data_IF_555977448557
#
_entry.id   IF_555977448557
#
_cell.length_a   1.000
_cell.length_b   1.000
_cell.length_c   1.000
_cell.angle_alpha   90.00
_cell.angle_beta   90.00
_cell.angle_gamma   90.00
#
_symmetry.space_group_name_H-M   'P 1'
#
loop_
_entity.id
_entity.type
_entity.pdbx_description
1 polymer ?
#
# COMPACT_ATOMS: atom_id res chain seq x y z
N UNK A 1 19.29 -13.77 8.35
CA UNK A 1 18.72 -13.74 9.09
C UNK A 1 17.60 -13.51 9.15
N UNK A 2 17.05 -14.47 9.68
CA UNK A 2 15.95 -15.34 9.91
C UNK A 2 15.18 -14.09 10.95
N UNK A 3 14.51 -13.48 11.29
CA UNK A 3 14.11 -12.92 12.57
C UNK A 3 12.87 -13.65 13.25
N UNK A 4 13.28 -14.23 14.15
CA UNK A 4 11.69 -15.07 14.50
C UNK A 4 11.08 -14.00 15.67
N UNK A 5 10.15 -14.98 16.73
CA UNK A 5 9.97 -14.15 17.43
C UNK A 5 10.28 -13.65 18.80
N UNK A 6 11.37 -13.78 18.85
CA UNK A 6 12.63 -13.06 19.35
C UNK A 6 12.59 -11.40 19.44
N UNK A 7 12.99 -11.34 17.52
CA UNK A 7 12.48 -9.68 17.02
C UNK A 7 11.45 -8.95 17.72
N UNK A 8 10.22 -9.14 17.89
CA UNK A 8 9.37 -8.74 18.29
C UNK A 8 9.17 -8.18 19.34
N UNK A 9 10.07 -9.01 20.39
CA UNK A 9 10.16 -9.49 21.95
C UNK A 9 11.05 -8.10 22.33
N UNK A 10 12.14 -7.97 21.44
CA UNK A 10 13.32 -7.47 21.28
C UNK A 10 12.95 -5.92 21.34
N UNK A 11 11.87 -5.76 20.48
CA UNK A 11 11.48 -4.23 19.85
C UNK A 11 10.59 -4.18 21.25
N UNK A 12 9.79 -4.59 21.81
CA UNK A 12 8.94 -4.31 22.94
C UNK A 12 9.73 -3.96 23.62
N UNK A 13 11.12 -4.57 24.46
CA UNK A 13 11.54 -4.18 25.30
C UNK A 13 12.89 -2.90 24.95
N UNK A 14 13.02 -2.56 23.77
CA UNK A 14 13.73 -1.54 23.43
C UNK A 14 12.69 -0.23 23.91
N UNK A 15 11.04 -1.03 23.50
CA UNK A 15 10.05 0.79 23.78
C UNK A 15 9.89 0.88 24.95
N UNK A 16 9.94 -0.33 25.84
CA UNK A 16 10.01 0.32 27.54
C UNK A 16 10.97 1.00 27.75
N UNK A 17 12.31 0.48 27.04
CA UNK A 17 13.31 1.25 27.83
C UNK A 17 13.31 2.29 27.26
N UNK A 18 13.34 3.05 26.27
CA UNK A 18 12.94 4.40 25.31
C UNK A 18 11.66 4.33 24.10
N UNK A 19 10.86 4.65 25.04
CA UNK A 19 9.27 4.96 24.37
C UNK A 19 9.14 5.96 22.95
N UNK A 20 10.39 6.47 22.83
CA UNK A 20 10.40 7.51 21.59
C UNK A 20 11.18 7.17 20.51
N UNK A 21 11.93 5.54 20.58
CA UNK A 21 12.63 5.02 19.58
C UNK A 21 12.30 4.83 18.15
N UNK A 22 11.88 5.93 17.37
CA UNK A 22 11.21 5.50 16.23
C UNK A 22 11.83 4.71 15.29
N UNK A 23 13.02 3.98 15.14
CA UNK A 23 13.20 2.96 14.60
C UNK A 23 13.16 1.56 15.37
N UNK A 24 12.87 1.27 16.45
CA UNK A 24 12.31 0.38 16.83
C UNK A 24 10.62 0.34 16.64
N UNK A 25 9.55 1.29 17.04
CA UNK A 25 8.39 1.53 16.39
C UNK A 25 8.24 0.86 15.23
N UNK A 26 8.95 1.47 13.86
CA UNK A 26 9.23 1.19 12.65
C UNK A 26 9.19 -0.57 12.63
N UNK A 27 10.27 -0.65 13.32
CA UNK A 27 11.07 -2.05 13.11
C UNK A 27 9.79 -2.88 13.66
N UNK A 28 8.63 -2.74 14.84
CA UNK A 28 7.63 -3.50 15.37
C UNK A 28 6.46 -3.15 14.43
N UNK A 29 5.83 -2.19 13.65
CA UNK A 29 5.31 -1.52 12.83
C UNK A 29 5.21 -2.86 11.84
N UNK A 30 6.31 -3.02 11.07
CA UNK A 30 7.01 -3.43 9.82
C UNK A 30 6.65 -4.86 10.15
N UNK A 31 6.61 -5.77 11.25
CA UNK A 31 7.47 -7.06 12.07
C UNK A 31 5.21 -7.52 11.86
N UNK A 32 4.83 -6.06 12.69
CA UNK A 32 3.33 -6.78 12.68
C UNK A 32 2.38 -6.80 11.25
N UNK A 33 3.17 -5.74 10.22
CA UNK A 33 2.32 -6.27 8.92
C UNK A 33 2.93 -7.09 8.24
N UNK A 34 4.37 -7.79 8.59
CA UNK A 34 4.55 -8.94 7.87
C UNK A 34 4.12 -10.33 8.53
N UNK A 35 3.73 -10.46 9.81
CA UNK A 35 3.13 -11.91 10.56
C UNK A 35 2.15 -11.58 10.44
N UNK A 36 1.47 -10.22 10.99
CA UNK A 36 -0.29 -10.13 11.12
C UNK A 36 -0.73 -11.07 9.88
N UNK A 37 -2.01 -12.04 10.52
CA UNK A 37 -3.43 -11.95 9.80
C UNK A 37 -4.42 -12.37 9.67
N UNK A 38 -4.09 -10.85 10.59
CA UNK A 38 -5.57 -10.11 10.81
C UNK A 38 -6.14 -8.45 11.00
N UNK A 39 -6.68 -7.90 10.49
CA UNK A 39 -7.02 -6.77 10.83
C UNK A 39 -6.20 -6.23 11.66
N UNK A 40 -6.60 -7.02 12.93
CA UNK A 40 -6.21 -6.21 14.45
C UNK A 40 -4.30 -6.24 13.76
N UNK A 41 -4.27 -7.16 13.72
CA UNK A 41 -2.58 -7.05 13.79
C UNK A 41 -2.01 -5.81 12.82
N UNK A 42 -2.95 -5.73 11.54
CA UNK A 42 -2.19 -4.50 10.40
C UNK A 42 -3.06 -3.17 11.40
N UNK A 43 -3.45 -3.13 12.19
CA UNK A 43 -4.31 -1.80 12.41
C UNK A 43 -3.26 -1.65 13.47
N UNK A 44 -2.74 -2.16 14.06
CA UNK A 44 -1.92 -2.16 15.47
C UNK A 44 -0.45 -1.81 14.70
N UNK A 45 0.12 -2.63 13.55
CA UNK A 45 1.09 -2.16 12.70
C UNK A 45 1.26 -0.90 12.33
N UNK A 46 0.04 -0.34 11.15
CA UNK A 46 -0.16 0.56 10.87
C UNK A 46 0.04 1.92 11.53
N UNK A 47 -0.31 1.60 13.56
CA UNK A 47 -0.23 2.92 14.54
C UNK A 47 0.93 3.14 14.50
N UNK A 48 1.75 1.82 14.71
CA UNK A 48 3.40 1.77 15.34
C UNK A 48 3.84 2.29 14.20
N UNK A 49 3.58 2.59 12.51
CA UNK A 49 4.46 3.01 11.81
C UNK A 49 4.32 4.68 11.86
N UNK A 50 3.15 5.04 12.00
CA UNK A 50 2.43 6.12 12.17
C UNK A 50 3.49 7.22 13.09
N UNK A 51 3.24 6.54 14.67
CA UNK A 51 4.33 7.24 15.50
C UNK A 51 6.23 6.71 15.40
N UNK A 52 6.63 6.40 14.41
CA UNK A 52 7.61 6.24 13.73
C UNK A 52 7.95 7.39 12.93
N UNK A 53 6.95 7.46 12.19
CA UNK A 53 7.03 8.63 11.48
C UNK A 53 6.45 10.08 12.05
N UNK A 54 5.77 10.26 13.07
CA UNK A 54 5.60 11.28 13.54
C UNK A 54 7.09 11.51 14.48
N UNK A 55 8.06 10.64 14.96
CA UNK A 55 9.28 11.13 15.47
C UNK A 55 10.01 11.29 14.50
N UNK A 56 10.08 10.67 13.09
CA UNK A 56 10.98 11.15 12.47
C UNK A 56 10.07 10.60 11.01
N UNK A 57 10.16 12.40 10.44
CA UNK A 57 9.08 12.45 9.30
C UNK A 57 10.33 12.14 7.93
N UNK A 58 11.70 12.05 7.89
CA UNK A 58 12.65 11.57 7.01
C UNK A 58 12.47 10.38 6.60
N UNK A 59 11.76 9.28 7.43
CA UNK A 59 12.10 8.10 7.55
C UNK A 59 11.67 7.20 5.90
N UNK A 60 12.79 7.51 5.31
CA UNK A 60 11.57 6.94 3.76
C UNK A 60 10.83 5.52 3.93
N UNK A 61 11.63 4.72 4.12
CA UNK A 61 10.85 2.90 4.34
C UNK A 61 9.49 2.67 5.16
N UNK A 62 9.46 4.20 5.97
CA UNK A 62 8.14 4.52 6.98
C UNK A 62 6.63 4.49 6.28
N UNK A 63 7.29 5.74 4.96
CA UNK A 63 6.16 5.86 4.43
C UNK A 63 5.22 4.47 3.43
N UNK A 64 6.69 4.01 2.75
CA UNK A 64 6.53 2.74 2.53
C UNK A 64 5.39 1.70 3.09
N UNK A 65 5.81 1.50 4.38
CA UNK A 65 5.28 0.35 4.92
C UNK A 65 3.83 0.79 5.34
N UNK A 66 4.23 2.08 5.59
CA UNK A 66 2.79 2.50 6.06
C UNK A 66 1.41 2.53 5.15
N UNK A 67 2.04 2.93 3.91
CA UNK A 67 0.91 2.73 2.84
C UNK A 67 0.69 1.37 2.67
N UNK A 68 1.59 0.57 2.92
CA UNK A 68 1.42 -1.39 2.57
C UNK A 68 0.55 -1.48 3.78
N UNK A 69 0.49 -1.18 4.93
CA UNK A 69 -0.49 -1.38 6.12
C UNK A 69 -1.84 -1.05 5.82
N UNK A 70 -2.22 0.26 5.21
CA UNK A 70 -3.50 0.77 4.24
C UNK A 70 -4.06 -0.09 3.11
N UNK A 71 -2.95 -0.45 2.67
CA UNK A 71 -3.48 -1.40 1.65
C UNK A 71 -4.08 -2.85 2.17
N UNK A 72 -3.22 -3.46 3.32
CA UNK A 72 -4.34 -4.15 3.83
C UNK A 72 -5.53 -4.50 4.53
N UNK A 73 -5.56 -3.07 4.97
CA UNK A 73 -6.98 -2.38 5.52
C UNK A 73 -7.99 -2.30 4.62
N UNK A 74 -7.70 -2.52 3.09
CA UNK A 74 -8.20 -2.30 2.20
C UNK A 74 -8.78 -0.78 2.44
N UNK A 75 -7.54 0.16 2.87
CA UNK A 75 -8.16 1.62 2.84
C UNK A 75 -7.39 2.54 1.98
N UNK A 76 -7.61 1.95 0.72
CA UNK A 76 -7.11 2.50 -0.39
C UNK A 76 -6.65 3.94 -0.77
N UNK A 77 -7.43 4.67 -0.31
CA UNK A 77 -7.16 5.97 0.03
C UNK A 77 -6.45 6.85 0.70
N UNK A 78 -5.93 5.88 1.61
CA UNK A 78 -5.57 6.35 2.63
C UNK A 78 -3.60 5.87 2.18
N UNK A 79 -3.70 4.75 1.61
CA UNK A 79 -2.87 4.26 1.28
C UNK A 79 -2.02 5.21 -0.26
N UNK A 80 -2.84 6.19 -0.97
CA UNK A 80 -2.10 6.55 -1.99
C UNK A 80 -1.94 7.88 -1.38
N UNK A 81 -2.46 8.38 -0.51
CA UNK A 81 -2.27 9.85 0.43
C UNK A 81 -0.72 9.75 0.72
N UNK A 82 -0.25 8.81 1.80
CA UNK A 82 0.51 7.95 2.00
C UNK A 82 1.84 8.53 1.29
N UNK A 83 1.44 7.36 0.21
CA UNK A 83 2.66 6.94 -0.69
C UNK A 83 2.55 8.37 -2.15
N UNK A 84 1.70 9.48 -2.34
CA UNK A 84 1.99 10.58 -2.58
C UNK A 84 2.99 11.17 -1.38
N UNK A 85 2.59 11.72 -0.53
CA UNK A 85 3.11 12.27 0.36
C UNK A 85 4.28 12.00 0.62
N UNK A 86 4.80 10.59 0.46
CA UNK A 86 6.32 9.83 0.69
C UNK A 86 7.38 9.75 -0.82
N UNK A 87 6.08 9.96 -2.18
CA UNK A 87 6.56 10.74 -3.05
C UNK A 87 7.30 11.65 -3.43
N UNK A 88 6.60 12.93 -2.63
CA UNK A 88 6.98 13.87 -2.71
C UNK A 88 7.63 14.83 -1.77
N UNK A 89 8.06 14.02 -0.66
CA UNK A 89 9.26 14.20 -0.05
C UNK A 89 10.44 13.49 -0.58
N UNK A 90 9.82 12.18 -1.03
CA UNK A 90 10.96 11.68 -1.99
C UNK A 90 10.90 10.99 -3.80
N UNK A 91 11.42 12.33 -4.06
CA UNK A 91 10.88 12.34 -5.43
C UNK A 91 11.31 10.90 -6.33
N UNK A 92 12.18 10.19 -5.84
CA UNK A 92 12.66 9.00 -6.55
C UNK A 92 12.33 7.92 -6.07
N UNK A 93 10.98 7.75 -5.24
CA UNK A 93 10.71 5.97 -4.78
C UNK A 93 10.47 5.45 -5.65
N UNK A 94 10.63 4.76 -6.25
CA UNK A 94 10.20 3.43 -6.85
C UNK A 94 8.99 2.51 -6.03
N UNK A 95 9.08 2.17 -5.01
CA UNK A 95 8.20 1.56 -4.55
C UNK A 95 6.73 2.21 -4.04
N UNK A 96 6.89 3.32 -3.74
CA UNK A 96 5.64 4.34 -3.66
C UNK A 96 4.69 4.47 -4.81
N UNK A 97 5.70 4.81 -5.99
CA UNK A 97 4.58 4.90 -7.32
C UNK A 97 4.20 3.37 -7.81
N UNK A 98 4.64 2.26 -7.22
CA UNK A 98 4.27 1.17 -7.36
C UNK A 98 2.99 0.72 -6.42
N UNK A 99 3.32 1.21 -5.11
CA UNK A 99 1.65 1.30 -4.54
C UNK A 99 0.96 2.14 -5.00
N UNK A 100 1.10 3.59 -5.63
CA UNK A 100 0.55 3.90 -6.13
C UNK A 100 -0.56 3.51 -7.02
N UNK A 101 0.08 2.44 -8.44
CA UNK A 101 -0.50 1.80 -9.24
C UNK A 101 -1.58 0.83 -8.73
N UNK A 102 -0.82 0.18 -7.42
CA UNK A 102 -1.53 -1.40 -6.59
C UNK A 102 -2.79 -0.23 -6.11
N UNK A 103 -2.85 0.50 -5.33
CA UNK A 103 -3.97 1.01 -4.65
C UNK A 103 -4.92 1.45 -5.14
N UNK A 104 -4.53 2.26 -6.49
CA UNK A 104 -5.24 2.60 -7.76
C UNK A 104 -6.49 1.73 -7.94
N UNK A 105 -5.82 0.74 -8.43
CA UNK A 105 -6.19 -0.36 -9.52
C UNK A 105 -7.40 -1.31 -8.29
N UNK A 106 -7.13 -1.51 -6.77
CA UNK A 106 -8.06 -1.64 -5.76
C UNK A 106 -9.00 -1.52 -5.50
N UNK A 107 -8.60 0.30 -5.18
CA UNK A 107 -9.52 1.35 -5.03
C UNK A 107 -10.59 1.50 -6.37
N UNK A 108 -10.54 1.22 -7.34
CA UNK A 108 -11.52 1.41 -8.74
C UNK A 108 -12.36 -0.11 -8.50
N UNK A 109 -11.52 -1.11 -8.50
CA UNK A 109 -12.26 -2.94 -8.32
C UNK A 109 -13.18 -2.47 -7.45
N UNK A 110 -12.93 -2.10 -5.69
CA UNK A 110 -13.74 -1.63 -4.63
C UNK A 110 -14.74 -0.74 -5.26
N UNK A 111 -14.67 -0.31 -6.31
CA UNK A 111 -15.70 0.86 -5.94
C UNK A 111 -16.55 0.56 -6.92
N UNK A 112 -16.63 -0.43 -8.17
CA UNK A 112 -17.51 -1.19 -9.24
C UNK A 112 -18.11 -2.08 -8.26
N UNK A 113 -17.18 -3.15 -7.22
CA UNK A 113 -18.45 -4.20 -6.59
C UNK A 113 -19.16 -3.39 -5.88
N UNK A 114 -19.23 -2.06 -5.18
CA UNK A 114 -20.08 -1.12 -4.59
C UNK A 114 -21.50 -1.57 -5.55
N UNK A 115 -22.38 -1.55 -4.54
CA UNK A 115 -24.05 -1.91 -4.55
C UNK A 115 -24.14 -1.09 -5.87
N UNK A 116 -24.93 -0.88 -6.87
CA UNK A 116 -25.55 -0.52 -7.95
C UNK A 116 -26.76 0.32 -7.44
N UNK A 117 -27.42 0.02 -5.90
CA UNK A 117 -28.90 0.46 -6.35
C UNK A 117 -28.83 2.00 -4.74
N UNK A 118 -27.51 2.30 -4.96
CA UNK A 118 -27.34 3.75 -4.13
C UNK A 118 -27.91 4.67 -5.12
N UNK A 119 -28.08 5.33 -4.16
CA UNK A 119 -28.90 6.78 -4.51
C UNK A 119 -27.71 7.81 -5.58
N UNK A 120 -28.38 8.49 -6.97
CA UNK A 120 -27.60 9.08 -7.84
C UNK A 120 -26.24 10.11 -7.25
N UNK A 121 -26.08 10.96 -6.00
CA UNK A 121 -25.24 11.86 -5.75
C UNK A 121 -23.86 10.59 -5.71
N UNK A 122 -24.22 9.80 -4.76
CA UNK A 122 -23.24 8.70 -3.95
C UNK A 122 -22.74 8.15 -5.67
N UNK A 123 -23.31 7.61 -6.10
CA UNK A 123 -22.90 7.19 -7.83
C UNK A 123 -22.06 7.82 -8.28
N UNK A 124 -22.71 9.57 -8.47
CA UNK A 124 -21.60 10.56 -9.09
C UNK A 124 -20.16 10.39 -8.60
N UNK A 125 -20.13 10.55 -7.16
CA UNK A 125 -19.17 10.51 -6.05
C UNK A 125 -18.26 9.63 -6.64
N UNK A 126 -18.84 7.85 -6.64
CA UNK A 126 -18.01 7.40 -7.20
C UNK A 126 -17.56 7.42 -8.59
N UNK A 127 -18.00 7.31 -9.44
CA UNK A 127 -17.75 7.52 -10.76
C UNK A 127 -16.46 8.43 -10.94
N UNK A 128 -16.59 9.71 -10.36
CA UNK A 128 -15.49 10.61 -10.09
C UNK A 128 -14.33 9.65 -9.55
N UNK A 129 -14.42 9.32 -8.13
CA UNK A 129 -13.47 8.39 -7.71
C UNK A 129 -12.55 7.67 -8.72
N UNK A 130 -13.65 7.09 -8.70
CA UNK A 130 -13.16 5.63 -10.11
C UNK A 130 -11.77 6.23 -11.26
N UNK A 131 -12.74 7.27 -11.85
CA UNK A 131 -11.71 8.22 -13.12
C UNK A 131 -10.77 8.48 -12.12
N UNK A 132 -10.84 9.01 -10.58
CA UNK A 132 -9.21 9.71 -10.20
C UNK A 132 -8.25 8.84 -10.07
N UNK A 133 -8.65 7.14 -9.63
CA UNK A 133 -7.99 5.98 -9.76
C UNK A 133 -7.10 5.61 -10.88
N UNK A 134 -8.13 5.61 -11.63
CA UNK A 134 -7.65 5.71 -13.13
C UNK A 134 -6.33 6.39 -13.42
N UNK A 135 -6.73 7.51 -13.91
CA UNK A 135 -5.90 9.00 -13.74
C UNK A 135 -4.32 8.06 -13.32
N UNK A 136 -4.10 8.31 -11.87
CA UNK A 136 -3.28 8.23 -11.02
C UNK A 136 -2.38 6.91 -11.28
N UNK A 137 -3.43 6.30 -11.38
CA UNK A 137 -2.93 4.73 -11.60
C UNK A 137 -1.89 4.44 -13.19
N UNK A 138 -2.93 4.71 -14.19
CA UNK A 138 -2.01 4.85 -15.12
C UNK A 138 -0.10 6.03 -15.45
N UNK A 139 -0.55 6.84 -14.49
CA UNK A 139 0.43 7.62 -14.93
C UNK A 139 2.02 7.15 -14.02
N UNK A 140 1.32 6.54 -12.57
CA UNK A 140 2.32 5.83 -11.71
C UNK A 140 2.85 4.61 -12.53
N UNK A 141 2.13 3.55 -12.92
CA UNK A 141 2.71 2.85 -14.14
C UNK A 141 3.43 2.81 -14.89
N UNK A 142 3.20 4.10 -15.76
CA UNK A 142 4.13 3.93 -16.85
C UNK A 142 5.38 4.63 -16.66
N UNK A 143 5.73 5.08 -15.71
CA UNK A 143 7.42 5.62 -14.96
C UNK A 143 7.94 4.21 -14.07
N UNK A 144 6.71 3.64 -13.84
CA UNK A 144 7.67 1.87 -13.13
C UNK A 144 8.14 1.01 -14.39
N UNK A 145 7.16 1.03 -15.43
CA UNK A 145 7.70 0.23 -16.52
C UNK A 145 8.66 0.44 -17.69
N UNK A 146 9.09 1.56 -17.17
CA UNK A 146 10.43 1.82 -18.27
C UNK A 146 11.79 2.19 -17.14
N UNK A 147 11.35 1.39 -16.41
CA UNK A 147 12.35 1.45 -15.16
C UNK A 147 12.59 -0.66 -14.94
N UNK A 148 11.38 -1.51 -14.81
CA UNK A 148 11.47 -2.66 -14.48
C UNK A 148 10.66 -3.73 -15.76
N UNK A 149 11.38 -4.60 -16.54
CA UNK A 149 10.31 -5.87 -17.33
C UNK A 149 9.42 -6.50 -16.81
N UNK A 150 9.61 -7.02 -15.89
CA UNK A 150 8.70 -8.00 -15.26
C UNK A 150 8.05 -7.53 -14.46
N UNK A 151 7.72 -6.12 -13.85
CA UNK A 151 7.08 -5.36 -12.83
C UNK A 151 6.33 -4.45 -14.14
N UNK A 152 6.91 -3.88 -15.43
CA UNK A 152 5.61 -3.34 -16.05
C UNK A 152 4.89 -4.33 -17.25
N UNK A 153 5.48 -5.62 -17.50
CA UNK A 153 4.54 -6.65 -17.76
C UNK A 153 2.92 -6.79 -16.90
N UNK A 154 3.60 -6.97 -15.07
CA UNK A 154 2.01 -7.05 -14.69
C UNK A 154 1.30 -5.85 -14.56
N UNK A 155 1.90 -4.56 -14.75
CA UNK A 155 1.34 -3.24 -14.50
C UNK A 155 0.75 -2.74 -16.01
N UNK A 156 1.19 -3.70 -17.07
CA UNK A 156 0.80 -2.92 -18.20
C UNK A 156 -0.77 -3.86 -18.09
N UNK A 157 -0.78 -5.04 -17.65
CA UNK A 157 -2.16 -5.77 -17.54
C UNK A 157 -2.61 -5.13 -16.66
N UNK A 158 -2.62 -4.62 -15.56
CA UNK A 158 -3.41 -3.72 -14.67
C UNK A 158 -4.09 -2.49 -15.39
N UNK A 159 -3.15 -1.90 -16.05
CA UNK A 159 -3.30 -0.49 -16.82
C UNK A 159 -4.18 -0.97 -17.99
N UNK A 160 -3.92 -1.82 -18.85
CA UNK A 160 -5.21 -2.76 -20.04
C UNK A 160 -6.51 -2.94 -19.31
N UNK A 161 -6.52 -3.38 -17.82
CA UNK A 161 -8.00 -3.64 -17.49
C UNK A 161 -8.46 -2.10 -17.10
N UNK A 162 -7.60 -1.12 -16.85
CA UNK A 162 -7.62 -0.15 -16.49
C UNK A 162 -8.49 0.97 -17.22
N UNK A 163 -7.86 0.75 -18.37
CA UNK A 163 -8.50 1.24 -19.74
C UNK A 163 -9.40 0.63 -20.37
N UNK A 164 -9.55 -0.57 -20.12
CA UNK A 164 -11.02 -1.25 -20.93
C UNK A 164 -12.70 -0.52 -19.98
N UNK A 165 -13.21 -0.71 -20.63
CA UNK A 165 -15.03 -0.70 -20.72
C UNK A 165 -15.02 -1.52 -19.49
N UNK A 166 -16.01 -0.72 -18.43
CA UNK A 166 -16.51 -1.66 -17.47
C UNK A 166 -17.24 -2.71 -17.42
N UNK A 167 -17.58 -2.98 -18.39
CA UNK A 167 -18.27 -4.22 -19.11
C UNK A 167 -17.30 -5.36 -18.91
N UNK A 168 -15.95 -4.50 -20.03
CA UNK A 168 -14.87 -5.48 -20.20
C UNK A 168 -13.69 -6.33 -18.91
N UNK A 169 -14.26 -5.57 -17.44
CA UNK A 169 -13.11 -5.86 -16.54
C UNK A 169 -13.37 -7.32 -16.33
N UNK A 170 -12.13 -7.96 -16.44
CA UNK A 170 -12.17 -9.27 -15.54
C UNK A 170 -11.03 -8.90 -14.37
N UNK A 171 -11.30 -10.20 -13.56
CA UNK A 171 -10.78 -9.64 -12.51
C UNK A 171 -9.37 -10.26 -12.65
N UNK A 172 -8.06 -9.07 -12.54
CA UNK A 172 -6.88 -10.15 -12.53
C UNK A 172 -6.84 -10.82 -11.34
N UNK A 173 -6.50 -12.24 -11.29
CA UNK A 173 -6.32 -12.75 -10.48
C UNK A 173 -4.91 -12.32 -9.82
N UNK A 174 -4.65 -11.45 -9.02
CA UNK A 174 -3.44 -11.06 -8.22
C UNK A 174 -3.12 -12.19 -7.24
N UNK A 175 -2.62 -12.67 -6.97
CA UNK A 175 -2.66 -13.98 -6.44
C UNK A 175 -2.89 -13.07 -5.02
N UNK A 176 -3.57 -13.86 -4.10
CA UNK A 176 -2.92 -13.98 -2.58
C UNK A 176 -1.61 -14.31 -2.09
N UNK A 177 -1.16 -15.12 -3.12
CA UNK A 177 0.71 -15.04 -2.51
C UNK A 177 1.36 -13.83 -3.03
N UNK A 178 1.03 -13.07 -4.19
CA UNK A 178 1.26 -11.27 -4.14
C UNK A 178 0.97 -10.59 -3.19
N UNK A 179 -0.37 -11.21 -2.65
CA UNK A 179 -0.54 -10.19 -1.13
C UNK A 179 0.32 -11.04 -0.44
N UNK A 180 0.23 -10.28 0.57
CA UNK A 180 1.31 -10.33 1.93
C UNK A 180 2.79 -10.28 1.80
N UNK A 181 3.31 -11.65 1.39
CA UNK A 181 4.59 -12.25 1.00
C UNK A 181 5.37 -11.04 0.40
N UNK A 182 4.83 -10.73 -1.22
CA UNK A 182 5.22 -10.12 -1.65
C UNK A 182 5.59 -8.58 -1.43
N UNK A 183 4.48 -7.79 -1.03
CA UNK A 183 4.88 -6.73 -0.20
C UNK A 183 6.07 -6.44 -0.17
N UNK A 184 5.98 -7.47 0.92
CA UNK A 184 7.48 -7.89 1.95
C UNK A 184 8.68 -8.31 1.08
N UNK A 185 8.40 -9.17 0.46
CA UNK A 185 9.61 -9.45 -0.72
C UNK A 185 10.03 -8.83 -1.10
N UNK A 186 9.54 -7.18 -1.46
CA UNK A 186 10.11 -6.08 -1.83
C UNK A 186 10.87 -4.96 -1.07
N UNK A 187 10.59 -5.68 0.13
CA UNK A 187 11.76 -5.15 1.01
C UNK A 187 13.12 -5.60 1.09
N UNK A 188 12.89 -6.57 0.54
CA UNK A 188 14.93 -8.09 1.03
C UNK A 188 15.63 -7.45 -0.29
N UNK A 189 15.32 -6.38 -0.78
CA UNK A 189 16.60 -5.96 -1.17
C UNK A 189 17.53 -4.93 -1.03
#
# INVERSE_FOLDING_TARGET
PNGGPESRSDFQASLQRMPTNALSMYLLGTRLLQEGKTQEDWKDGVEYLCKALFLDPDFRPGYVNLAIGYLHLLEHARALSVAQAGLARFKDTMQARKIIGVGCYMGAHANRQADPWRPSAEQAERRKRFREFCTLGCEAIEEVRAKSKKMGDMLEKMLANMQGAPEEWEPLDIPERLGSGWLIRLYRL
#
